data_IF_933337838998
#
_entry.id   IF_933337838998
#
_cell.length_a   1.000
_cell.length_b   1.000
_cell.length_c   1.000
_cell.angle_alpha   90.00
_cell.angle_beta   90.00
_cell.angle_gamma   90.00
#
_symmetry.space_group_name_H-M   'P 1'
#
loop_
_entity.id
_entity.type
_entity.pdbx_description
1 polymer ?
#
# COMPACT_ATOMS: atom_id res chain seq x y z
N UNK A 1 -12.69 36.65 4.87
CA UNK A 1 -13.97 36.16 5.93
C UNK A 1 -14.07 34.91 6.12
N UNK A 2 -15.09 34.18 7.26
CA UNK A 2 -15.16 33.30 7.82
C UNK A 2 -15.27 32.20 6.54
N UNK A 3 -15.88 32.26 5.80
CA UNK A 3 -16.30 31.47 4.32
C UNK A 3 -14.67 30.96 3.07
N UNK A 4 -13.64 32.22 3.56
CA UNK A 4 -12.50 31.51 2.83
C UNK A 4 -11.36 30.39 4.01
N UNK A 5 -11.80 30.77 5.30
CA UNK A 5 -10.99 29.85 6.42
C UNK A 5 -11.64 28.57 6.58
N UNK A 6 -13.55 28.73 6.09
CA UNK A 6 -14.05 27.30 5.92
C UNK A 6 -13.51 26.35 4.73
N UNK A 7 -13.53 27.04 3.58
CA UNK A 7 -12.81 26.45 2.24
C UNK A 7 -11.64 25.96 2.15
N UNK A 8 -11.10 26.69 3.38
CA UNK A 8 -9.35 26.24 3.34
C UNK A 8 -8.98 24.87 4.01
N UNK A 9 -10.08 24.42 4.89
CA UNK A 9 -10.19 22.93 5.71
C UNK A 9 -10.91 21.76 5.23
N UNK A 10 -11.97 22.77 4.36
CA UNK A 10 -13.27 21.45 3.76
C UNK A 10 -12.34 20.73 2.66
N UNK A 11 -11.89 21.28 1.83
CA UNK A 11 -11.17 21.17 0.79
C UNK A 11 -10.06 19.65 0.89
N UNK A 12 -9.33 19.83 1.90
CA UNK A 12 -8.48 18.90 2.44
C UNK A 12 -9.15 17.39 2.96
N UNK A 13 -9.83 18.01 3.88
CA UNK A 13 -10.94 16.87 4.46
C UNK A 13 -11.50 15.98 3.62
N UNK A 14 -12.24 16.59 2.54
CA UNK A 14 -12.97 15.73 1.86
C UNK A 14 -11.65 15.05 0.83
N UNK A 15 -10.76 15.09 0.56
CA UNK A 15 -9.69 14.70 -0.31
C UNK A 15 -9.19 13.29 0.48
N UNK A 16 -8.83 13.62 1.61
CA UNK A 16 -8.54 12.79 2.72
C UNK A 16 -9.95 11.63 2.72
N UNK A 17 -11.15 12.12 3.06
CA UNK A 17 -11.91 11.15 3.35
C UNK A 17 -12.03 10.34 2.32
N UNK A 18 -12.20 10.92 1.09
CA UNK A 18 -12.30 10.17 -0.48
C UNK A 18 -11.37 8.85 -0.78
N UNK A 19 -10.09 9.30 -0.15
CA UNK A 19 -8.84 8.60 -0.39
C UNK A 19 -9.23 7.58 0.70
N UNK A 20 -9.51 7.79 1.93
CA UNK A 20 -9.70 6.42 2.65
C UNK A 20 -10.86 5.29 2.57
N UNK A 21 -11.87 6.03 2.05
CA UNK A 21 -12.89 5.39 1.43
C UNK A 21 -12.45 4.54 0.74
N UNK A 22 -11.76 5.13 -0.34
CA UNK A 22 -11.22 4.04 -1.71
C UNK A 22 -10.42 2.76 -1.28
N UNK A 23 -9.56 3.31 -0.19
CA UNK A 23 -8.15 1.90 0.35
C UNK A 23 -9.35 0.78 1.35
N UNK A 24 -10.17 1.72 1.60
CA UNK A 24 -11.08 0.70 2.28
C UNK A 24 -11.70 -0.38 1.52
N UNK A 25 -11.86 0.33 0.76
CA UNK A 25 -12.89 -0.75 -0.72
C UNK A 25 -11.88 -1.37 -1.27
N UNK A 26 -10.44 -1.87 -0.96
CA UNK A 26 -9.65 -1.94 -1.55
C UNK A 26 -9.24 -1.67 -3.24
N UNK A 27 -9.96 -0.51 -3.56
CA UNK A 27 -9.48 0.47 -4.75
C UNK A 27 -8.22 1.48 -4.36
N UNK A 28 -7.33 1.09 -5.00
CA UNK A 28 -6.18 1.91 -4.13
C UNK A 28 -6.10 3.08 -5.19
N UNK A 29 -6.09 3.97 -5.15
CA UNK A 29 -5.73 5.49 -5.80
C UNK A 29 -4.45 5.98 -5.94
N UNK A 30 -4.34 6.67 -6.96
CA UNK A 30 -3.29 7.37 -7.37
C UNK A 30 -3.01 8.46 -6.07
N UNK A 31 -1.53 8.82 -6.15
CA UNK A 31 -1.00 9.80 -4.90
C UNK A 31 -1.66 10.85 -4.87
N UNK A 32 -1.67 11.71 -3.52
CA UNK A 32 -2.74 12.76 -3.61
C UNK A 32 -0.82 13.50 -4.21
N UNK A 33 -1.59 14.61 -5.51
CA UNK A 33 -0.02 15.39 -5.86
C UNK A 33 -0.56 16.74 -5.38
N UNK A 34 -1.66 17.25 -5.29
CA UNK A 34 -1.86 18.40 -4.32
C UNK A 34 -1.22 18.99 -2.99
N UNK A 35 -0.87 20.52 -2.86
CA UNK A 35 -0.34 21.29 -1.85
C UNK A 35 -1.21 21.56 -0.99
N UNK A 36 -0.76 21.05 -0.10
CA UNK A 36 -1.71 21.71 1.85
C UNK A 36 -0.36 22.61 2.61
N UNK A 37 -1.10 22.89 3.18
CA UNK A 37 -0.23 23.38 4.42
C UNK A 37 -0.77 22.60 5.29
N UNK A 38 0.55 23.07 6.57
CA UNK A 38 0.47 22.12 7.55
C UNK A 38 0.23 20.85 7.71
N UNK A 39 -0.68 20.67 9.13
CA UNK A 39 -1.28 19.11 9.27
C UNK A 39 -1.71 18.58 7.94
N UNK A 40 -2.54 19.41 7.09
CA UNK A 40 -2.82 18.82 6.13
C UNK A 40 -2.04 18.08 5.23
N UNK A 41 -0.77 18.85 4.85
CA UNK A 41 0.40 18.26 4.03
C UNK A 41 0.50 16.71 4.76
N UNK A 42 0.71 16.90 6.18
CA UNK A 42 1.11 15.64 6.51
C UNK A 42 0.60 14.62 6.56
N UNK A 43 -0.64 14.53 6.80
CA UNK A 43 -1.71 13.85 6.32
C UNK A 43 -1.63 13.30 4.64
N UNK A 44 -1.79 14.15 3.93
CA UNK A 44 -1.40 13.74 2.59
C UNK A 44 -0.15 12.57 2.51
N UNK A 45 0.87 13.32 2.99
CA UNK A 45 2.11 13.02 2.81
C UNK A 45 1.58 11.47 3.70
N UNK A 46 1.04 11.00 4.83
CA UNK A 46 0.89 9.74 5.58
C UNK A 46 0.15 8.84 4.76
N UNK A 47 -0.91 9.61 4.47
CA UNK A 47 -1.42 8.88 3.24
C UNK A 47 -0.94 8.82 1.76
N UNK A 48 -0.12 9.25 1.17
CA UNK A 48 0.58 8.57 0.15
C UNK A 48 1.62 7.12 0.74
N UNK A 49 2.37 7.56 1.73
CA UNK A 49 3.02 6.36 2.54
C UNK A 49 2.35 4.76 2.44
N UNK A 50 0.88 5.08 2.98
CA UNK A 50 -0.10 4.00 2.94
C UNK A 50 -0.69 3.79 1.28
N UNK A 51 -0.50 4.39 0.99
CA UNK A 51 -0.67 3.83 -0.92
C UNK A 51 0.52 3.14 -1.43
N UNK A 52 1.73 3.96 -1.35
CA UNK A 52 2.80 3.05 -1.74
C UNK A 52 2.76 1.82 -1.40
N UNK A 53 2.97 1.48 0.19
CA UNK A 53 2.87 0.28 0.63
C UNK A 53 2.26 -0.87 0.71
N UNK A 54 0.68 -0.60 0.46
CA UNK A 54 -0.38 -1.44 -0.42
C UNK A 54 -0.18 -1.61 -1.51
N UNK A 55 0.25 -0.47 -2.60
CA UNK A 55 0.45 -0.92 -3.69
C UNK A 55 1.78 -1.92 -3.70
N UNK A 56 2.66 -1.45 -3.34
CA UNK A 56 3.85 -2.73 -3.29
C UNK A 56 3.72 -4.27 -2.57
N UNK A 57 3.17 -4.33 -1.50
CA UNK A 57 2.16 -5.26 -1.28
C UNK A 57 1.24 -6.47 -2.40
N UNK A 58 0.60 -5.39 -2.97
CA UNK A 58 -0.38 -6.20 -3.91
C UNK A 58 0.65 -6.50 -5.26
N UNK A 59 1.66 -5.81 -5.18
CA UNK A 59 2.85 -6.15 -6.51
C UNK A 59 3.05 -7.53 -6.55
N UNK A 60 3.77 -7.60 -5.37
CA UNK A 60 4.94 -8.08 -4.73
C UNK A 60 3.68 -10.10 -5.20
N UNK A 61 2.23 -9.80 -4.38
CA UNK A 61 1.54 -10.92 -4.02
C UNK A 61 1.04 -11.04 -5.35
N UNK A 62 0.82 -10.33 -6.75
CA UNK A 62 0.31 -10.81 -7.60
C UNK A 62 1.84 -11.19 -8.82
N UNK A 63 3.09 -10.94 -8.41
CA UNK A 63 4.01 -11.35 -8.91
C UNK A 63 4.47 -12.73 -8.63
N UNK A 64 4.50 -13.00 -7.26
CA UNK A 64 4.53 -14.43 -6.58
C UNK A 64 3.37 -15.71 -7.02
N UNK A 65 1.66 -15.12 -6.70
CA UNK A 65 1.32 -15.82 -7.71
C UNK A 65 0.95 -16.10 -9.02
N UNK A 66 1.08 -15.31 -9.81
CA UNK A 66 1.66 -15.79 -11.21
C UNK A 66 2.93 -16.15 -11.16
N UNK A 67 4.12 -16.10 -10.37
CA UNK A 67 5.16 -17.22 -10.66
C UNK A 67 4.78 -18.81 -10.25
N UNK A 68 3.84 -18.73 -9.34
CA UNK A 68 3.75 -20.13 -8.76
C UNK A 68 2.72 -20.63 -9.84
N UNK A 69 1.33 -20.16 -10.48
CA UNK A 69 0.77 -20.75 -11.38
C UNK A 69 1.86 -21.22 -12.27
N UNK A 70 2.93 -20.06 -13.42
CA UNK A 70 3.87 -20.58 -13.90
C UNK A 70 4.52 -21.87 -13.84
N UNK A 71 4.69 -22.40 -12.09
CA UNK A 71 5.61 -23.59 -11.67
C UNK A 71 6.69 -22.76 -11.29
N UNK A 72 6.90 -21.66 -11.19
CA UNK A 72 8.58 -20.92 -10.95
C UNK A 72 8.36 -20.76 -9.47
N UNK A 73 8.10 -21.97 -8.64
CA UNK A 73 7.91 -21.99 -7.31
C UNK A 73 9.22 -21.57 -6.08
N UNK A 74 10.09 -21.43 -7.00
CA UNK A 74 11.26 -20.57 -6.08
C UNK A 74 11.32 -19.37 -6.29
N UNK A 75 9.99 -18.14 -6.80
CA UNK A 75 10.65 -17.06 -6.68
C UNK A 75 10.21 -16.48 -5.57
N UNK A 76 10.42 -15.54 -5.17
CA UNK A 76 10.49 -14.82 -4.15
C UNK A 76 10.56 -13.40 -3.83
N UNK A 77 9.63 -12.63 -2.77
CA UNK A 77 9.11 -11.39 -2.70
C UNK A 77 10.33 -10.66 -2.04
N UNK A 78 10.84 -9.46 -2.20
CA UNK A 78 11.92 -8.63 -1.44
C UNK A 78 11.43 -8.25 -0.17
N UNK A 79 11.47 -8.62 1.06
CA UNK A 79 11.07 -8.41 2.16
C UNK A 79 11.44 -6.73 2.67
N UNK A 80 13.01 -6.70 2.33
CA UNK A 80 13.64 -5.55 2.82
C UNK A 80 12.70 -4.21 2.54
N UNK A 81 12.12 -4.37 0.95
CA UNK A 81 11.80 -2.91 0.57
C UNK A 81 10.15 -2.60 1.42
N UNK A 82 9.60 -3.59 2.08
CA UNK A 82 8.69 -3.42 3.55
C UNK A 82 8.70 -3.25 4.58
N UNK A 83 7.89 -2.54 5.34
CA UNK A 83 8.25 -2.18 6.35
C UNK A 83 6.79 -2.69 7.60
N UNK A 84 7.20 -2.59 9.22
CA UNK A 84 6.58 -3.28 9.93
C UNK A 84 5.92 -4.42 9.71
N UNK A 85 4.94 -4.38 9.88
CA UNK A 85 3.48 -5.67 9.38
C UNK A 85 3.51 -6.17 8.00
N UNK A 86 3.93 -5.11 6.94
CA UNK A 86 4.01 -5.71 5.70
C UNK A 86 5.17 -6.60 5.24
N UNK A 87 6.38 -6.32 5.97
CA UNK A 87 7.67 -7.09 5.67
C UNK A 87 7.06 -8.34 6.65
N UNK A 88 6.63 -8.46 7.88
CA UNK A 88 6.19 -9.63 8.25
C UNK A 88 5.10 -10.84 7.20
N UNK A 89 4.16 -9.74 6.61
CA UNK A 89 3.87 -10.84 5.85
C UNK A 89 4.26 -11.06 4.38
N UNK A 90 5.07 -10.12 3.65
CA UNK A 90 6.30 -10.83 2.27
C UNK A 90 6.90 -11.68 2.81
N UNK A 91 7.56 -12.20 4.59
CA UNK A 91 8.23 -12.51 5.14
C UNK A 91 7.18 -14.58 5.22
N UNK A 92 6.55 -14.14 5.78
CA UNK A 92 5.36 -15.19 6.06
C UNK A 92 4.76 -16.27 4.20
N UNK A 93 4.82 -14.90 3.66
CA UNK A 93 3.98 -16.06 2.20
C UNK A 93 5.66 -16.38 1.43
N UNK A 94 6.90 -15.63 2.12
CA UNK A 94 8.23 -16.29 1.70
C UNK A 94 8.51 -18.25 2.06
N UNK A 95 8.09 -17.91 3.44
CA UNK A 95 7.95 -19.26 4.07
C UNK A 95 7.43 -19.84 4.22
N UNK A 96 6.00 -19.80 3.51
CA UNK A 96 4.84 -20.48 3.09
C UNK A 96 5.20 -21.56 1.56
N UNK A 97 5.68 -20.49 1.06
CA UNK A 97 6.58 -21.10 -0.67
C UNK A 97 7.59 -21.78 -0.16
N UNK A 98 8.52 -21.65 0.47
CA UNK A 98 9.17 -23.08 0.90
C UNK A 98 9.08 -23.86 1.31
N UNK A 99 7.91 -23.90 2.63
CA UNK A 99 7.42 -25.28 2.85
C UNK A 99 6.81 -26.03 1.89
N UNK A 100 6.33 -25.45 0.85
CA UNK A 100 6.17 -26.05 -0.35
C UNK A 100 6.77 -26.67 -1.30
N UNK A 101 7.98 -25.96 -1.47
CA UNK A 101 8.79 -26.69 -2.17
C UNK A 101 9.77 -28.05 -1.53
N UNK A 102 10.14 -27.51 0.26
CA UNK A 102 10.66 -28.72 0.44
C UNK A 102 10.33 -30.17 0.63
N UNK A 103 9.43 -30.67 0.16
CA UNK A 103 9.33 -32.01 -0.35
C UNK A 103 9.76 -32.39 -1.82
N UNK A 104 9.52 -31.59 -2.39
CA UNK A 104 10.13 -32.05 -3.59
C UNK A 104 11.75 -32.14 -4.04
N UNK A 105 12.57 -31.75 -2.75
CA UNK A 105 13.77 -31.80 -3.04
C UNK A 105 14.55 -33.43 -2.56
#
# INVERSE_FOLDING_TARGET
GVNATLDAVIGPLNVAADYVDQIAKGAIPARITDSYNGDFNTIKNNLNTAIDAVNALVTDANMLAQAAVEGRLSTRADASRHHGDYARIVQGVNATLDAVIAPID
#
